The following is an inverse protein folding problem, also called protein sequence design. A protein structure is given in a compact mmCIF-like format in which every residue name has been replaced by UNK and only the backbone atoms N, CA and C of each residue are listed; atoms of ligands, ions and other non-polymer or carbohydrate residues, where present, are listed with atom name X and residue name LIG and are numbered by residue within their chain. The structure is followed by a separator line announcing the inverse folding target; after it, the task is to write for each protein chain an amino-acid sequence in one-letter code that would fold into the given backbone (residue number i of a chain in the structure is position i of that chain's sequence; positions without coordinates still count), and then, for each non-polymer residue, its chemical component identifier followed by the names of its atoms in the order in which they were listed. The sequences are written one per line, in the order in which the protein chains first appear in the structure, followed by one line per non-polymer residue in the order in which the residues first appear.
data_IF_205266040365
#
_entry.id   IF_205266040365
#
_cell.length_a   1.000
_cell.length_b   1.000
_cell.length_c   1.000
_cell.angle_alpha   90.00
_cell.angle_beta   90.00
_cell.angle_gamma   90.00
#
_symmetry.space_group_name_H-M   'P 1'
#
loop_
_entity.id
_entity.type
_entity.pdbx_description
1 polymer ?
#
# COMPACT_ATOMS: atom_id res chain seq x y z
N UNK A 1 30.57 -30.61 0.80
CA UNK A 1 29.32 -31.20 1.79
C UNK A 1 28.88 -30.05 2.51
N UNK A 2 28.35 -28.90 2.02
CA UNK A 2 27.44 -28.22 3.09
C UNK A 2 26.24 -27.74 2.29
N UNK A 3 25.32 -29.40 2.92
CA UNK A 3 23.31 -28.39 2.48
C UNK A 3 23.16 -27.20 3.26
N UNK A 4 23.63 -26.27 3.67
CA UNK A 4 22.50 -25.04 4.47
C UNK A 4 21.01 -25.67 4.72
N UNK A 5 20.75 -26.44 5.54
CA UNK A 5 19.40 -26.73 6.11
C UNK A 5 18.79 -25.41 6.90
N UNK A 6 18.11 -24.56 5.73
CA UNK A 6 17.36 -23.64 6.45
C UNK A 6 16.46 -24.14 7.45
N UNK A 7 16.60 -22.89 8.58
CA UNK A 7 15.89 -23.32 9.70
C UNK A 7 13.98 -23.00 8.88
N UNK A 8 12.93 -23.53 9.64
CA UNK A 8 11.56 -23.59 9.18
C UNK A 8 11.52 -21.99 9.70
N UNK A 9 12.22 -21.52 11.37
CA UNK A 9 11.89 -20.05 11.80
C UNK A 9 12.06 -19.08 10.26
N UNK A 10 13.58 -19.50 9.31
CA UNK A 10 13.90 -18.96 8.60
C UNK A 10 13.30 -18.67 7.04
N UNK A 11 12.12 -20.34 7.15
CA UNK A 11 11.54 -20.20 5.78
C UNK A 11 10.27 -19.69 6.05
N UNK A 12 10.31 -19.74 7.37
CA UNK A 12 8.58 -18.17 7.59
C UNK A 12 8.92 -16.69 7.30
N UNK A 13 10.35 -16.45 7.73
CA UNK A 13 10.65 -15.27 7.64
C UNK A 13 10.91 -14.77 6.45
N UNK A 14 11.18 -15.78 5.05
CA UNK A 14 11.40 -15.72 3.97
C UNK A 14 10.13 -15.73 2.94
N UNK A 15 8.74 -16.40 3.70
CA UNK A 15 7.32 -16.31 2.94
C UNK A 15 6.69 -15.08 3.20
N UNK A 16 6.64 -14.59 4.68
CA UNK A 16 6.52 -13.24 4.98
C UNK A 16 6.99 -12.17 4.42
N UNK A 17 8.61 -12.03 3.95
CA UNK A 17 9.21 -10.90 3.44
C UNK A 17 8.53 -11.15 2.23
N UNK A 18 8.33 -12.05 1.50
CA UNK A 18 8.40 -12.00 0.16
C UNK A 18 6.95 -11.11 0.18
N UNK A 19 5.92 -12.02 0.54
CA UNK A 19 4.14 -11.52 0.97
C UNK A 19 4.64 -9.88 1.55
N UNK A 20 5.16 -9.50 2.13
CA UNK A 20 5.19 -8.02 2.80
C UNK A 20 5.68 -6.98 1.52
N UNK A 21 7.15 -7.62 0.61
CA UNK A 21 7.91 -6.74 -0.31
C UNK A 21 6.12 -6.73 -1.66
N UNK A 22 5.71 -7.56 -1.75
CA UNK A 22 4.85 -8.03 -2.93
C UNK A 22 3.72 -6.87 -2.47
N UNK A 23 3.12 -6.68 -1.28
CA UNK A 23 1.77 -6.32 -0.45
C UNK A 23 2.79 -4.43 -0.61
N UNK A 24 3.83 -4.18 -0.81
CA UNK A 24 4.32 -2.74 -0.69
C UNK A 24 4.15 -2.44 -2.00
N UNK A 25 4.55 -3.02 -2.95
CA UNK A 25 4.70 -2.87 -4.33
C UNK A 25 2.97 -2.67 -4.91
N UNK A 26 1.93 -3.50 -4.43
CA UNK A 26 0.61 -2.86 -4.47
C UNK A 26 0.25 -1.81 -4.14
N UNK A 27 0.67 -1.57 -2.80
CA UNK A 27 0.50 -0.22 -2.35
C UNK A 27 0.81 1.10 -2.89
N UNK A 28 2.44 0.53 -3.34
CA UNK A 28 2.79 1.89 -3.97
C UNK A 28 2.33 2.19 -5.71
N UNK A 29 1.91 0.91 -6.47
CA UNK A 29 0.60 0.80 -7.47
C UNK A 29 -0.87 2.11 -6.77
N UNK A 30 -1.39 1.66 -5.84
CA UNK A 30 -2.40 2.42 -5.84
C UNK A 30 -1.94 4.11 -5.67
N UNK A 31 -0.96 4.19 -4.85
CA UNK A 31 -0.54 5.47 -4.58
C UNK A 31 -0.04 6.37 -5.98
N UNK A 32 0.37 5.35 -6.83
CA UNK A 32 0.65 5.86 -8.27
C UNK A 32 -0.51 6.34 -8.94
N UNK A 33 -1.57 5.49 -8.48
CA UNK A 33 -2.93 5.31 -9.76
C UNK A 33 -3.81 6.54 -8.91
N UNK A 34 -3.98 6.92 -7.69
CA UNK A 34 -4.00 8.04 -7.25
C UNK A 34 -3.31 9.39 -7.12
N UNK A 35 -2.52 9.56 -7.32
CA UNK A 35 -1.78 10.45 -7.69
C UNK A 35 -1.40 11.10 -8.75
N UNK A 36 -1.90 10.14 -9.89
CA UNK A 36 -2.24 10.60 -11.19
C UNK A 36 -3.63 11.21 -11.23
N UNK A 37 -4.96 10.46 -10.46
CA UNK A 37 -6.24 10.88 -10.80
C UNK A 37 -6.67 11.76 -9.83
N UNK A 38 -5.94 12.31 -8.72
CA UNK A 38 -5.73 13.08 -8.30
C UNK A 38 -4.98 14.94 -9.22
N UNK A 39 -4.51 14.49 -9.87
CA UNK A 39 -3.30 15.25 -10.99
C UNK A 39 -4.34 15.65 -11.62
N UNK A 40 -4.81 14.69 -12.41
CA UNK A 40 -6.01 14.66 -13.27
C UNK A 40 -7.17 15.69 -12.69
N UNK A 41 -7.89 15.25 -11.46
CA UNK A 41 -9.23 16.09 -11.11
C UNK A 41 -8.37 17.39 -10.68
N UNK A 42 -7.28 17.76 -10.11
CA UNK A 42 -6.71 19.39 -9.54
C UNK A 42 -6.93 20.19 -11.27
N UNK A 43 -7.18 19.86 -12.18
CA UNK A 43 -6.82 20.36 -13.55
C UNK A 43 -8.04 20.56 -14.11
N UNK A 44 -8.73 20.04 -13.72
CA UNK A 44 -10.29 20.00 -14.53
C UNK A 44 -11.67 19.56 -13.79
N UNK A 45 -12.51 20.76 -14.45
CA UNK A 45 -13.48 21.24 -13.54
C UNK A 45 -14.99 19.99 -13.90
N UNK A 46 -14.29 19.18 -14.66
CA UNK A 46 -15.56 18.22 -14.96
C UNK A 46 -14.83 16.41 -15.49
N UNK A 47 -14.42 16.52 -13.97
CA UNK A 47 -13.15 14.66 -13.63
C UNK A 47 -14.59 14.00 -14.02
N UNK A 48 -13.63 12.59 -14.39
CA UNK A 48 -14.15 11.28 -14.96
C UNK A 48 -14.76 10.49 -13.67
N UNK A 49 -15.77 11.05 -12.77
CA UNK A 49 -16.57 10.78 -11.15
C UNK A 49 -16.02 8.67 -10.81
N UNK A 50 -15.85 8.30 -11.88
CA UNK A 50 -15.62 6.88 -11.48
C UNK A 50 -14.29 6.46 -11.51
N UNK A 51 -13.23 7.16 -12.35
CA UNK A 51 -11.70 6.70 -11.73
C UNK A 51 -11.12 7.11 -10.26
N UNK A 52 -11.49 8.05 -9.93
CA UNK A 52 -11.32 8.75 -8.77
C UNK A 52 -11.77 8.16 -7.59
N UNK A 53 -13.15 7.55 -7.42
CA UNK A 53 -13.62 6.76 -6.91
C UNK A 53 -12.74 5.50 -6.99
N UNK A 54 -13.08 4.94 -7.71
CA UNK A 54 -12.08 3.94 -8.12
C UNK A 54 -10.58 3.85 -7.65
N UNK A 55 -9.64 4.84 -7.57
CA UNK A 55 -8.72 5.39 -6.58
C UNK A 55 -8.80 5.31 -5.20
N UNK A 56 -9.44 5.75 -5.12
CA UNK A 56 -9.92 6.14 -3.62
C UNK A 56 -10.37 4.60 -2.91
N UNK A 57 -11.34 4.24 -3.57
CA UNK A 57 -11.32 2.78 -3.43
C UNK A 57 -10.48 1.84 -3.14
N UNK A 58 -9.00 1.80 -4.18
CA UNK A 58 -7.77 1.15 -4.26
C UNK A 58 -7.12 1.49 -2.65
N UNK A 59 -7.14 2.59 -2.61
CA UNK A 59 -6.27 3.11 -1.44
C UNK A 59 -7.06 2.48 0.01
N UNK A 60 -8.50 2.47 -0.20
CA UNK A 60 -8.62 1.89 1.20
C UNK A 60 -8.48 0.49 1.10
N UNK A 61 -9.03 -0.24 0.40
CA UNK A 61 -8.85 -1.81 0.37
C UNK A 61 -7.59 -1.95 0.54
N UNK A 62 -6.11 -0.88 0.31
CA UNK A 62 -4.36 -0.91 0.62
C UNK A 62 -4.30 -0.93 2.12
N UNK A 63 -5.24 -0.11 2.30
CA UNK A 63 -5.17 -0.17 4.17
C UNK A 63 -5.96 -0.88 4.80
N UNK A 64 -7.16 -1.34 4.40
CA UNK A 64 -7.60 -2.69 5.04
C UNK A 64 -6.85 -3.85 5.13
N UNK A 65 -6.61 -4.10 3.82
CA UNK A 65 -5.45 -5.36 3.53
C UNK A 65 -3.83 -5.21 4.38
N UNK A 66 -3.68 -4.01 4.77
CA UNK A 66 -2.46 -3.82 5.92
C UNK A 66 -2.48 -4.16 7.13
N UNK A 67 -4.02 -4.34 7.83
CA UNK A 67 -3.86 -5.42 9.18
C UNK A 67 -3.47 -6.33 9.29
N UNK A 68 -3.83 -7.43 8.76
CA UNK A 68 -3.47 -8.61 9.23
C UNK A 68 -1.99 -8.78 8.66
N UNK A 69 -1.36 -8.21 7.33
CA UNK A 69 0.05 -8.38 7.08
C UNK A 69 0.75 -7.71 8.25
N UNK A 70 0.37 -6.69 8.64
CA UNK A 70 1.01 -5.83 9.96
C UNK A 70 1.09 -6.71 11.19
N UNK A 71 0.55 -7.74 11.73
CA UNK A 71 0.39 -8.12 12.80
C UNK A 71 1.30 -9.55 12.90
N UNK A 72 1.48 -9.79 11.46
CA UNK A 72 2.35 -11.09 10.87
C UNK A 72 3.88 -10.56 11.26
N UNK A 73 4.03 -8.91 10.44
CA UNK A 73 5.61 -8.45 10.63
C UNK A 73 6.42 -8.09 11.35
N UNK A 74 7.91 -8.30 11.18
CA UNK A 74 8.48 -8.18 12.10
C UNK A 74 8.69 -6.88 12.31
N UNK A 75 9.65 -6.10 13.32
CA UNK A 75 9.68 -4.76 13.31
C UNK A 75 10.43 -4.03 12.57
N UNK A 76 11.53 -4.79 11.79
CA UNK A 76 11.88 -3.47 10.58
C UNK A 76 10.88 -3.57 9.33
N UNK A 77 9.97 -5.21 9.12
CA UNK A 77 8.96 -4.54 8.15
C UNK A 77 7.62 -3.72 8.64
N UNK A 78 7.33 -4.34 9.88
CA UNK A 78 6.29 -2.80 10.79
C UNK A 78 6.46 -1.57 10.48
N UNK A 79 8.22 -0.98 10.72
CA UNK A 79 8.36 -0.03 10.06
C UNK A 79 7.99 0.79 8.76
N UNK A 80 8.15 -0.07 7.74
CA UNK A 80 8.03 0.13 6.50
C UNK A 80 6.63 -0.02 6.48
N UNK A 81 6.00 -0.68 6.90
CA UNK A 81 4.60 -0.88 6.99
C UNK A 81 3.98 0.74 7.57
N UNK A 82 4.24 0.90 8.63
CA UNK A 82 3.94 2.58 8.91
C UNK A 82 4.20 3.70 7.96
N UNK A 83 5.62 3.43 7.26
CA UNK A 83 5.89 4.67 6.60
C UNK A 83 4.49 4.37 5.29
N UNK A 84 4.61 3.25 4.89
CA UNK A 84 3.37 3.07 3.56
C UNK A 84 1.96 3.68 4.06
N UNK A 85 1.13 3.12 5.30
CA UNK A 85 0.50 3.54 5.76
C UNK A 85 -0.05 5.34 5.96
N UNK A 86 1.00 6.42 6.54
CA UNK A 86 1.11 7.66 6.45
C UNK A 86 1.25 7.77 4.93
N UNK A 87 1.64 7.48 3.90
CA UNK A 87 1.90 7.30 2.55
C UNK A 87 0.33 7.70 1.99
N UNK A 88 -0.42 6.51 2.00
CA UNK A 88 -1.85 6.07 2.32
C UNK A 88 -2.54 7.00 2.69
N UNK A 89 -3.07 7.19 3.37
CA UNK A 89 -3.40 8.53 4.44
C UNK A 89 -3.12 9.82 4.23
N UNK A 90 -2.06 10.37 3.67
CA UNK A 90 -2.41 11.25 2.92
C UNK A 90 -2.85 11.68 1.98
N UNK A 91 -2.32 10.83 0.54
CA UNK A 91 -2.76 10.75 -0.72
C UNK A 91 -4.68 10.75 -0.27
N UNK A 92 -5.19 9.91 0.40
CA UNK A 92 -6.59 9.88 0.56
C UNK A 92 -6.89 10.90 1.46
N UNK A 93 -6.44 11.78 2.36
CA UNK A 93 -6.91 12.96 2.76
C UNK A 93 -6.67 14.14 1.28
N UNK A 94 -6.11 14.36 0.59
CA UNK A 94 -5.89 15.01 -0.25
C UNK A 94 -6.84 14.78 -1.27
N UNK A 95 -6.92 13.82 -1.49
CA UNK A 95 -8.32 13.02 -2.44
C UNK A 95 -9.40 13.52 -1.77
N UNK A 96 -10.00 13.48 -0.55
CA UNK A 96 -11.13 13.41 0.48
C UNK A 96 -11.38 15.28 -0.32
N UNK A 97 -10.08 15.93 0.52
CA UNK A 97 -9.55 17.56 0.55
C UNK A 97 -10.11 17.82 -1.12
N UNK A 98 -9.50 17.62 -1.78
CA UNK A 98 -9.71 18.37 -3.29
C UNK A 98 -11.60 18.20 -3.80
N UNK A 99 -12.47 17.43 -3.43
CA UNK A 99 -13.57 17.36 -3.70
C UNK A 99 -14.28 18.56 -3.05
N UNK A 100 -13.83 19.82 -2.22
CA UNK A 100 -14.46 20.62 -1.81
C UNK A 100 -13.65 22.08 -1.69
#
# INVERSE_FOLDING_TARGET
MIRHQMNAKERIRMGTRQSIDHFLEQCEGALRFAGFEYTEASRQEHWDDETYQSAQSYLEEAMRQMEPIYASANPEQKERLQRMKGQLDLMRHDMITLRH
#
